data_IF_669449567355
#
_entry.id   IF_669449567355
#
_cell.length_a   1.000
_cell.length_b   1.000
_cell.length_c   1.000
_cell.angle_alpha   90.00
_cell.angle_beta   90.00
_cell.angle_gamma   90.00
#
_symmetry.space_group_name_H-M   'P 1'
#
loop_
_entity.id
_entity.type
_entity.pdbx_description
1 polymer ?
#
# COMPACT_ATOMS: atom_id res chain seq x y z
N UNK A 1 -25.00 1.69 -2.02
CA UNK A 1 -24.72 3.36 -1.58
C UNK A 1 -24.52 4.20 -2.51
N UNK A 2 -23.96 3.86 -4.20
CA UNK A 2 -23.12 4.59 -5.38
C UNK A 2 -25.18 4.47 -6.11
N UNK A 3 -25.96 4.18 -6.09
CA UNK A 3 -27.42 4.38 -6.51
C UNK A 3 -28.43 5.23 -5.62
N UNK A 4 -27.72 5.30 -4.25
CA UNK A 4 -28.46 6.68 -3.49
C UNK A 4 -27.51 8.12 -3.97
N UNK A 5 -26.63 8.17 -4.10
CA UNK A 5 -26.06 9.45 -4.33
C UNK A 5 -26.10 9.59 -6.08
N UNK A 6 -26.42 8.78 -7.03
CA UNK A 6 -27.24 9.12 -8.17
C UNK A 6 -27.92 9.68 -8.35
N UNK A 7 -29.48 9.23 -7.62
CA UNK A 7 -30.65 9.95 -7.87
C UNK A 7 -30.69 11.09 -6.73
N UNK A 8 -29.62 11.43 -5.93
CA UNK A 8 -29.55 13.09 -5.11
C UNK A 8 -29.33 13.46 -5.97
N UNK A 9 -28.33 13.63 -6.84
CA UNK A 9 -27.62 13.83 -8.07
C UNK A 9 -28.70 14.16 -9.29
N UNK A 10 -29.00 13.82 -9.14
CA UNK A 10 -30.10 13.92 -11.04
C UNK A 10 -31.29 14.61 -10.20
N UNK A 11 -31.62 14.57 -8.85
CA UNK A 11 -32.62 15.63 -8.23
C UNK A 11 -32.27 16.85 -8.24
N UNK A 12 -30.70 17.17 -7.69
CA UNK A 12 -30.18 18.61 -7.22
C UNK A 12 -29.85 19.02 -8.99
N UNK A 13 -29.82 18.58 -10.40
CA UNK A 13 -29.51 18.66 -11.48
C UNK A 13 -30.69 19.20 -12.41
N UNK A 14 -31.88 19.05 -11.68
CA UNK A 14 -33.45 19.88 -12.26
C UNK A 14 -33.70 20.93 -11.77
N UNK A 15 -32.98 21.63 -10.97
CA UNK A 15 -33.27 23.36 -10.29
C UNK A 15 -32.27 24.16 -10.62
N UNK A 16 -31.23 23.78 -11.19
CA UNK A 16 -30.09 24.51 -11.53
C UNK A 16 -29.00 24.00 -12.76
N UNK A 17 -28.65 25.14 -13.62
CA UNK A 17 -27.67 24.06 -14.55
C UNK A 17 -26.47 23.70 -13.72
N UNK A 18 -26.14 21.90 -13.92
CA UNK A 18 -24.91 21.62 -13.01
C UNK A 18 -24.03 21.97 -12.81
N UNK A 19 -23.19 22.40 -12.21
CA UNK A 19 -22.09 23.22 -11.74
C UNK A 19 -20.89 22.20 -12.49
N UNK A 20 -19.70 22.77 -12.84
CA UNK A 20 -18.79 21.86 -13.36
C UNK A 20 -18.30 20.88 -12.27
N UNK A 21 -18.36 21.04 -11.33
CA UNK A 21 -18.05 20.30 -9.83
C UNK A 21 -19.09 19.12 -9.90
N UNK A 22 -20.53 19.27 -10.26
CA UNK A 22 -21.59 18.22 -10.13
C UNK A 22 -21.21 17.37 -11.38
N UNK A 23 -20.69 18.02 -12.75
CA UNK A 23 -20.59 17.11 -14.17
C UNK A 23 -19.34 16.53 -13.59
N UNK A 24 -18.28 16.96 -13.14
CA UNK A 24 -17.10 16.26 -12.46
C UNK A 24 -17.19 15.38 -11.67
N UNK A 25 -18.09 15.09 -10.94
CA UNK A 25 -18.78 14.13 -9.95
C UNK A 25 -19.49 12.95 -10.60
N UNK A 26 -20.60 13.74 -11.19
CA UNK A 26 -21.09 12.49 -12.16
C UNK A 26 -20.21 11.15 -13.04
N UNK A 27 -19.09 12.12 -13.51
CA UNK A 27 -18.17 11.57 -14.66
C UNK A 27 -17.06 10.26 -13.57
N UNK A 28 -16.69 11.01 -12.10
CA UNK A 28 -16.10 10.22 -11.40
C UNK A 28 -17.10 8.89 -10.93
N UNK A 29 -18.52 8.81 -10.21
CA UNK A 29 -19.33 7.79 -10.18
C UNK A 29 -19.46 7.06 -11.62
N UNK A 30 -19.33 7.31 -12.44
CA UNK A 30 -19.81 6.32 -13.31
C UNK A 30 -18.06 6.02 -13.75
N UNK A 31 -17.14 6.78 -13.97
CA UNK A 31 -15.97 5.58 -13.89
C UNK A 31 -16.02 4.32 -12.57
N UNK A 32 -16.16 4.78 -11.27
CA UNK A 32 -15.93 3.79 -10.12
C UNK A 32 -17.11 2.87 -10.53
N UNK A 33 -18.54 3.22 -11.13
CA UNK A 33 -18.92 2.00 -11.70
C UNK A 33 -18.41 1.46 -12.94
N UNK A 34 -17.76 1.71 -13.47
CA UNK A 34 -17.06 0.98 -14.64
C UNK A 34 -15.58 -0.08 -13.82
N UNK A 35 -15.23 0.02 -12.80
CA UNK A 35 -14.03 -0.81 -12.19
C UNK A 35 -14.62 -2.13 -11.96
N UNK A 36 -15.55 -2.50 -11.49
CA UNK A 36 -16.10 -3.90 -11.68
C UNK A 36 -15.51 -4.66 -12.66
N UNK A 37 -16.56 -4.07 -13.80
CA UNK A 37 -15.87 -5.01 -15.27
C UNK A 37 -14.78 -4.64 -15.83
N UNK A 38 -14.20 -3.43 -15.26
CA UNK A 38 -12.30 -3.81 -15.71
C UNK A 38 -11.64 -4.64 -14.82
N UNK A 39 -12.10 -4.95 -13.70
CA UNK A 39 -11.58 -5.77 -12.79
C UNK A 39 -11.93 -7.73 -13.40
N UNK A 40 -13.23 -7.70 -13.64
CA UNK A 40 -13.47 -9.10 -14.29
C UNK A 40 -12.76 -9.00 -15.99
N UNK A 41 -12.47 -8.32 -16.68
CA UNK A 41 -11.70 -8.31 -18.16
C UNK A 41 -10.19 -8.74 -17.21
N UNK A 42 -9.83 -8.10 -16.52
CA UNK A 42 -8.12 -8.55 -15.83
C UNK A 42 -8.18 -9.16 -15.21
N UNK A 43 -9.10 -9.71 -14.60
CA UNK A 43 -9.06 -11.44 -14.00
C UNK A 43 -9.18 -12.54 -15.19
N UNK A 44 -9.83 -12.32 -16.23
CA UNK A 44 -9.94 -13.17 -17.16
C UNK A 44 -8.52 -13.24 -18.13
N UNK A 45 -7.83 -12.25 -18.71
CA UNK A 45 -6.71 -11.97 -18.69
C UNK A 45 -5.34 -12.18 -18.13
N UNK A 46 -5.92 -12.53 -16.62
CA UNK A 46 -4.83 -13.52 -15.53
C UNK A 46 -5.43 -15.16 -15.88
N UNK A 47 -6.20 -15.16 -16.06
CA UNK A 47 -6.61 -16.66 -16.18
C UNK A 47 -6.47 -16.96 -17.56
N UNK A 48 -6.37 -16.44 -18.55
CA UNK A 48 -5.64 -17.01 -19.91
C UNK A 48 -4.39 -17.05 -20.02
N UNK A 49 -3.43 -16.19 -19.29
CA UNK A 49 -2.17 -16.30 -19.46
C UNK A 49 -1.90 -17.73 -18.38
N UNK A 50 -2.21 -18.06 -17.09
CA UNK A 50 -2.40 -19.15 -16.32
C UNK A 50 -2.20 -20.59 -17.14
N UNK A 51 -3.61 -20.70 -17.82
CA UNK A 51 -3.69 -22.11 -18.92
C UNK A 51 -2.60 -21.70 -20.19
N UNK A 52 -2.40 -20.39 -20.97
CA UNK A 52 -1.19 -20.67 -21.44
C UNK A 52 0.03 -21.06 -21.15
N UNK A 53 0.62 -20.84 -19.97
CA UNK A 53 1.53 -21.50 -19.06
C UNK A 53 1.52 -23.06 -19.06
N UNK A 54 0.57 -23.40 -18.29
CA UNK A 54 0.05 -24.72 -18.19
C UNK A 54 0.31 -25.77 -19.44
N UNK A 55 0.13 -24.81 -21.11
CA UNK A 55 -0.42 -25.73 -22.09
C UNK A 55 1.27 -25.85 -22.95
N UNK A 56 2.74 -25.58 -22.11
CA UNK A 56 3.52 -25.17 -23.06
C UNK A 56 4.03 -27.07 -22.70
N UNK A 57 4.49 -27.71 -23.86
CA UNK A 57 4.53 -28.98 -23.48
C UNK A 57 5.70 -29.50 -23.04
N UNK A 58 5.89 -29.52 -21.84
CA UNK A 58 7.18 -30.55 -20.98
C UNK A 58 7.61 -31.50 -22.02
N UNK A 59 8.62 -31.25 -23.37
CA UNK A 59 9.54 -31.95 -23.98
C UNK A 59 10.28 -33.11 -23.19
N UNK A 60 9.52 -34.19 -22.34
CA UNK A 60 10.10 -34.94 -21.13
C UNK A 60 11.32 -35.82 -21.45
N UNK A 61 12.64 -35.05 -21.20
CA UNK A 61 13.62 -35.49 -21.19
C UNK A 61 14.05 -37.13 -21.03
N UNK A 62 14.73 -37.90 -22.33
CA UNK A 62 14.44 -39.35 -22.40
C UNK A 62 14.83 -39.99 -20.56
N UNK A 63 14.22 -40.82 -20.59
CA UNK A 63 14.06 -41.69 -19.15
C UNK A 63 15.31 -42.25 -18.97
N UNK A 64 16.10 -41.49 -17.77
CA UNK A 64 16.92 -42.26 -16.72
C UNK A 64 16.36 -43.03 -15.63
N UNK A 65 16.11 -43.98 -15.12
CA UNK A 65 16.09 -44.88 -14.27
C UNK A 65 15.34 -44.93 -12.42
N UNK A 66 14.63 -45.16 -11.92
CA UNK A 66 14.31 -44.99 -11.27
C UNK A 66 15.43 -45.43 -9.29
N UNK A 67 16.00 -44.16 -9.16
CA UNK A 67 16.36 -44.35 -7.44
C UNK A 67 15.66 -44.05 -6.66
N UNK A 68 14.81 -45.27 -6.03
CA UNK A 68 14.61 -44.96 -5.01
C UNK A 68 15.14 -44.23 -3.81
N UNK A 69 14.57 -43.78 -3.52
CA UNK A 69 14.54 -42.95 -1.84
C UNK A 69 13.46 -41.91 -1.83
N UNK A 70 12.85 -41.73 -0.97
CA UNK A 70 11.94 -40.96 -0.25
C UNK A 70 12.86 -39.80 0.46
N UNK A 71 12.91 -38.50 0.35
CA UNK A 71 13.09 -37.64 1.00
C UNK A 71 12.03 -36.43 0.82
N UNK A 72 11.31 -35.96 1.90
CA UNK A 72 10.66 -34.97 2.04
C UNK A 72 11.29 -33.79 1.97
N UNK A 73 11.07 -33.27 0.79
CA UNK A 73 11.87 -31.79 0.39
C UNK A 73 11.59 -30.42 1.00
N UNK A 74 11.69 -30.53 2.03
CA UNK A 74 11.60 -28.73 2.76
C UNK A 74 12.15 -27.98 1.80
N UNK A 75 11.38 -27.22 1.19
CA UNK A 75 11.86 -26.10 0.14
C UNK A 75 13.38 -25.73 0.78
N UNK A 76 14.45 -25.98 0.16
CA UNK A 76 15.92 -25.54 0.35
C UNK A 76 15.52 -23.75 0.53
N UNK A 77 16.27 -22.92 1.34
CA UNK A 77 16.35 -21.78 1.10
C UNK A 77 17.23 -21.47 0.17
N UNK A 78 16.45 -20.37 -1.03
CA UNK A 78 16.54 -20.37 -2.12
C UNK A 78 18.05 -19.16 -1.92
N UNK A 79 19.26 -19.56 -3.01
CA UNK A 79 19.90 -19.02 -2.09
C UNK A 79 19.90 -17.48 -2.58
N UNK A 80 20.70 -16.70 -1.89
CA UNK A 80 20.31 -15.27 -2.33
C UNK A 80 20.81 -14.64 -3.37
N UNK A 81 19.88 -14.58 -4.63
CA UNK A 81 19.75 -14.01 -5.96
C UNK A 81 20.49 -12.85 -5.71
N UNK A 82 22.12 -12.88 -6.10
CA UNK A 82 22.91 -11.40 -6.09
C UNK A 82 22.14 -10.24 -7.08
N UNK A 83 21.60 -9.50 -7.26
CA UNK A 83 20.68 -8.59 -7.89
C UNK A 83 21.96 -7.54 -7.93
N UNK A 84 22.67 -7.15 -9.73
CA UNK A 84 23.29 -6.65 -9.83
C UNK A 84 22.61 -4.72 -10.21
N UNK A 85 21.41 -5.21 -10.63
CA UNK A 85 20.77 -3.98 -10.62
C UNK A 85 19.34 -3.91 -9.73
N UNK A 86 19.08 -2.65 -9.67
CA UNK A 86 17.78 -2.31 -8.91
C UNK A 86 16.76 -2.17 -9.78
N UNK A 87 15.57 -3.11 -9.38
CA UNK A 87 14.70 -3.63 -10.22
C UNK A 87 13.49 -2.37 -10.34
N UNK A 88 13.48 -1.69 -9.79
CA UNK A 88 12.22 -0.06 -9.88
C UNK A 88 13.23 0.97 -10.13
N UNK A 89 14.73 0.88 -10.52
CA UNK A 89 15.14 2.39 -11.14
C UNK A 89 16.27 1.88 -11.98
N UNK A 90 16.74 0.68 -11.99
CA UNK A 90 17.81 -0.24 -12.86
C UNK A 90 19.18 0.67 -12.15
N UNK A 91 19.20 1.00 -10.95
CA UNK A 91 20.77 1.81 -10.56
C UNK A 91 21.48 0.60 -10.12
N UNK A 92 22.82 0.50 -9.91
CA UNK A 92 23.61 -0.30 -9.53
C UNK A 92 23.63 -0.94 -8.14
N UNK A 93 23.51 -1.87 -7.83
CA UNK A 93 23.32 -2.14 -5.89
C UNK A 93 24.66 -2.11 -5.73
N UNK A 94 25.23 -2.01 -4.50
CA UNK A 94 25.98 -1.94 -3.66
C UNK A 94 26.25 -3.23 -3.36
N UNK A 95 27.65 -4.21 -3.04
CA UNK A 95 27.37 -5.50 -2.25
C UNK A 95 26.42 -5.64 -1.17
N UNK A 96 26.11 -6.72 -0.74
CA UNK A 96 25.34 -6.80 0.53
C UNK A 96 25.85 -6.53 1.74
N UNK A 97 24.95 -6.16 2.63
CA UNK A 97 25.43 -5.72 3.67
C UNK A 97 26.04 -6.84 4.80
N UNK A 98 27.20 -6.77 5.45
CA UNK A 98 27.75 -7.99 5.99
C UNK A 98 27.03 -8.73 7.25
N UNK A 99 26.17 -8.01 7.62
CA UNK A 99 25.56 -8.21 8.45
C UNK A 99 24.53 -9.21 8.79
N UNK A 100 23.25 -8.66 7.37
CA UNK A 100 22.49 -9.21 7.15
C UNK A 100 21.70 -9.76 5.45
N UNK A 101 23.34 -9.71 5.04
CA UNK A 101 23.16 -10.00 3.26
C UNK A 101 22.00 -8.75 2.56
N UNK A 102 21.67 -8.08 3.24
CA UNK A 102 20.35 -7.16 3.21
C UNK A 102 21.45 -6.21 1.94
N UNK A 103 20.82 -6.22 0.30
CA UNK A 103 21.30 -5.27 -0.66
C UNK A 103 20.09 -4.43 -1.10
N UNK A 104 19.94 -3.00 -0.88
CA UNK A 104 19.27 -1.99 -0.76
C UNK A 104 20.10 -0.46 -1.76
N UNK A 105 19.22 -0.46 -2.53
CA UNK A 105 19.00 0.76 -3.36
C UNK A 105 19.36 2.08 -2.72
N UNK A 106 20.49 2.77 -2.94
CA UNK A 106 20.41 3.91 -2.34
C UNK A 106 19.29 5.04 -3.22
N UNK A 107 19.55 5.07 -4.39
CA UNK A 107 18.28 5.61 -5.12
C UNK A 107 17.38 6.08 -4.81
N UNK A 108 16.41 4.65 -4.49
CA UNK A 108 14.85 4.69 -4.51
C UNK A 108 14.86 3.54 -3.04
N UNK A 109 15.68 3.34 -2.15
CA UNK A 109 15.32 2.22 -1.19
C UNK A 109 14.55 0.88 -0.57
N UNK A 110 14.67 0.29 -2.46
CA UNK A 110 14.14 -0.99 -2.62
C UNK A 110 15.26 -2.07 -1.80
N UNK A 111 14.84 -3.27 -1.47
CA UNK A 111 15.90 -3.68 -0.91
C UNK A 111 15.00 -5.75 -1.16
N UNK A 112 16.13 -6.64 -1.34
CA UNK A 112 16.01 -8.02 -1.56
C UNK A 112 15.49 -8.62 -0.61
N UNK A 113 15.46 -8.66 0.50
CA UNK A 113 15.02 -9.33 1.95
C UNK A 113 14.03 -8.31 2.31
N UNK A 114 12.28 -9.88 1.74
CA UNK A 114 11.11 -9.12 2.65
C UNK A 114 11.95 -8.90 4.69
N UNK A 115 10.97 -7.40 4.87
CA UNK A 115 11.20 -7.33 6.50
C UNK A 115 10.97 -8.56 7.04
N UNK A 116 11.59 -9.69 7.16
CA UNK A 116 11.21 -10.15 8.41
C UNK A 116 10.06 -9.47 9.54
N UNK A 117 8.76 -9.17 9.09
CA UNK A 117 7.88 -8.51 9.56
C UNK A 117 7.49 -9.67 11.10
N UNK A 118 8.39 -9.23 12.47
CA UNK A 118 8.21 -10.28 13.62
C UNK A 118 6.84 -9.72 14.22
N UNK A 119 5.93 -10.33 13.40
CA UNK A 119 4.46 -10.53 14.12
C UNK A 119 3.60 -8.69 14.21
N UNK A 120 3.06 -8.49 13.19
CA UNK A 120 2.69 -7.21 13.17
C UNK A 120 1.59 -7.35 14.05
N UNK A 121 1.64 -6.43 15.42
CA UNK A 121 0.42 -6.36 16.45
C UNK A 121 -0.46 -6.06 15.82
N UNK A 122 -1.52 -6.71 16.08
CA UNK A 122 -2.93 -6.43 15.69
C UNK A 122 -3.73 -4.67 15.66
N UNK A 123 -4.00 -4.67 14.43
CA UNK A 123 -4.15 -3.26 14.77
C UNK A 123 -5.03 -2.22 15.68
N UNK A 124 -5.85 -3.05 16.41
CA UNK A 124 -6.22 -2.32 17.94
C UNK A 124 -4.96 -2.27 18.92
N UNK A 125 -4.05 -3.17 18.81
CA UNK A 125 -2.80 -2.40 19.53
C UNK A 125 -1.92 -1.24 19.13
N UNK A 126 -1.90 -1.53 18.23
CA UNK A 126 -1.36 -0.42 17.49
C UNK A 126 -1.77 1.21 17.92
N UNK A 127 -3.30 1.19 17.19
CA UNK A 127 -4.10 2.27 17.53
C UNK A 127 -3.88 2.77 19.26
N UNK A 128 -3.86 1.48 19.97
CA UNK A 128 -3.72 1.92 21.20
C UNK A 128 -2.49 2.06 21.91
N UNK A 129 -1.26 2.18 21.36
CA UNK A 129 0.11 2.74 21.75
C UNK A 129 0.31 3.99 20.91
N UNK A 130 -0.49 3.97 20.11
CA UNK A 130 -0.41 5.48 19.98
C UNK A 130 -1.50 6.63 20.27
N UNK A 131 -2.34 6.21 20.75
CA UNK A 131 -3.13 7.27 21.25
C UNK A 131 -3.09 7.57 22.99
N UNK A 132 -2.09 6.16 23.24
CA UNK A 132 -1.46 6.35 24.62
C UNK A 132 -0.08 7.40 24.50
N UNK A 133 1.01 7.24 23.27
CA UNK A 133 2.06 8.57 23.22
C UNK A 133 1.29 9.20 22.97
N UNK A 134 0.51 9.79 22.61
CA UNK A 134 -0.22 11.36 22.50
C UNK A 134 -0.87 11.41 23.91
N UNK A 135 -1.33 10.92 24.24
CA UNK A 135 -1.99 11.20 26.08
C UNK A 135 -0.37 11.39 26.90
N UNK A 136 0.74 10.78 26.59
CA UNK A 136 1.78 11.28 27.20
C UNK A 136 2.56 12.38 27.11
N UNK A 137 2.15 12.36 25.45
CA UNK A 137 3.10 13.73 24.89
C UNK A 137 2.22 15.14 25.06
N UNK A 138 0.74 14.86 25.65
CA UNK A 138 0.17 16.01 25.94
C UNK A 138 0.46 16.78 27.46
N UNK A 139 0.86 15.22 28.52
CA UNK A 139 0.91 15.26 29.84
C UNK A 139 1.97 15.92 29.63
N UNK A 140 3.60 15.62 28.88
CA UNK A 140 4.71 16.33 29.55
C UNK A 140 4.91 17.64 28.55
N UNK A 141 4.12 18.24 27.81
CA UNK A 141 3.77 19.48 26.57
C UNK A 141 3.76 20.54 28.18
N UNK A 142 4.75 20.96 28.87
CA UNK A 142 4.58 22.37 29.53
C UNK A 142 3.83 23.35 29.18
N UNK A 143 2.27 23.98 29.21
CA UNK A 143 2.19 24.46 28.06
C UNK A 143 3.09 26.25 28.03
N UNK A 144 3.61 26.60 26.73
CA UNK A 144 3.89 27.92 26.92
C UNK A 144 3.17 29.08 26.74
N UNK A 145 1.92 29.70 27.42
CA UNK A 145 1.24 30.60 27.26
C UNK A 145 0.09 30.49 28.40
N UNK A 146 0.30 30.82 29.69
CA UNK A 146 -0.90 31.99 30.06
C UNK A 146 -1.38 32.76 29.30
N UNK A 147 -2.77 33.03 29.00
CA UNK A 147 -3.32 33.95 27.77
C UNK A 147 -3.23 35.39 28.34
N UNK A 148 -2.72 36.01 28.30
CA UNK A 148 -2.14 37.57 28.39
C UNK A 148 -3.69 38.02 29.07
N UNK A 149 -3.37 37.86 30.67
CA UNK A 149 -4.62 39.37 30.83
C UNK A 149 -4.53 40.60 30.06
N UNK A 150 -5.70 40.71 29.93
CA UNK A 150 -6.19 42.02 29.41
C UNK A 150 -5.83 43.23 30.39
N UNK A 151 -4.82 43.63 29.82
CA UNK A 151 -4.75 45.12 30.43
C UNK A 151 -5.63 46.18 30.30
N UNK A 152 -6.35 46.37 32.07
CA UNK A 152 -7.60 47.09 32.56
C UNK A 152 -6.34 48.47 31.68
N UNK A 153 -6.93 49.06 30.85
CA UNK A 153 -6.46 50.61 30.31
C UNK A 153 -7.13 51.49 31.29
N UNK A 154 -6.36 52.36 31.74
CA UNK A 154 -7.15 53.11 33.03
C UNK A 154 -7.99 54.63 31.93
N UNK A 155 -8.91 54.42 31.97
CA UNK A 155 -9.42 55.48 31.30
C UNK A 155 -9.35 57.22 32.23
N UNK A 156 -8.39 57.60 32.18
CA UNK A 156 -8.33 58.80 32.37
C UNK A 156 -9.02 59.88 31.81
N UNK A 157 -9.91 60.89 32.66
CA UNK A 157 -10.67 61.40 32.82
C UNK A 157 -10.24 62.57 31.62
N UNK A 158 -11.36 63.27 30.60
CA UNK A 158 -11.58 64.76 30.47
C UNK A 158 -13.26 64.98 30.21
#
# INVERSE_FOLDING_TARGET
MVNALRRGLEFLALESEPSADLRQLADRITALEALPAQVAELAAEVDRLLQASTQLPIEAPPATEPIASGISERPAPVAPVEVDRCPRCDHKLNAPLKSSGRQVCIKCGWTNKPRTVSADPAPNELQQLLDQAAADAIANMKPKGAPAEPKKFPFGRR
#
